data_IF_849782539150
#
_entry.id   IF_849782539150
#
_cell.length_a   1.000
_cell.length_b   1.000
_cell.length_c   1.000
_cell.angle_alpha   90.00
_cell.angle_beta   90.00
_cell.angle_gamma   90.00
#
_symmetry.space_group_name_H-M   'P 1'
#
loop_
_entity.id
_entity.type
_entity.pdbx_description
1 polymer ?
#
# COMPACT_ATOMS: atom_id res chain seq x y z
N UNK A 1 16.38 -13.03 38.81
CA UNK A 1 15.94 -12.73 37.51
C UNK A 1 16.87 -12.08 36.44
N UNK A 2 17.08 -13.05 35.48
CA UNK A 2 18.02 -13.17 34.49
C UNK A 2 17.44 -12.40 33.45
N UNK A 3 18.29 -11.21 33.06
CA UNK A 3 18.26 -10.65 31.79
C UNK A 3 18.54 -11.55 30.66
N UNK A 4 18.00 -12.37 29.89
CA UNK A 4 18.11 -13.07 28.67
C UNK A 4 18.32 -11.51 27.43
N UNK A 5 19.48 -11.10 27.26
CA UNK A 5 19.51 -10.24 26.29
C UNK A 5 18.82 -11.03 24.89
N UNK A 6 18.28 -10.20 24.52
CA UNK A 6 17.32 -10.63 23.16
C UNK A 6 18.52 -10.52 22.07
N UNK A 7 18.91 -11.68 22.05
CA UNK A 7 20.10 -11.61 20.52
C UNK A 7 19.61 -11.15 19.18
N UNK A 8 20.70 -10.22 19.21
CA UNK A 8 20.94 -9.06 17.89
C UNK A 8 20.31 -10.26 16.87
N UNK A 9 19.47 -9.24 15.85
CA UNK A 9 19.09 -9.36 14.52
C UNK A 9 20.05 -10.08 13.95
N UNK A 10 19.99 -11.69 13.27
CA UNK A 10 20.16 -12.16 12.51
C UNK A 10 20.70 -11.61 10.74
N UNK A 11 21.57 -10.88 10.43
CA UNK A 11 21.56 -10.47 9.58
C UNK A 11 21.43 -11.60 8.01
N UNK A 12 20.07 -10.98 7.63
CA UNK A 12 20.04 -12.07 6.57
C UNK A 12 20.38 -11.37 5.12
N UNK A 13 21.73 -12.04 4.47
CA UNK A 13 22.39 -11.63 3.24
C UNK A 13 21.57 -12.38 2.25
N UNK A 14 20.27 -11.59 1.78
CA UNK A 14 19.63 -11.43 0.47
C UNK A 14 20.42 -10.98 -0.35
N UNK A 15 20.29 -11.96 -1.60
CA UNK A 15 21.32 -11.32 -2.92
C UNK A 15 20.52 -9.96 -3.58
N UNK A 16 19.67 -9.75 -3.02
CA UNK A 16 18.71 -8.13 -3.70
C UNK A 16 19.05 -6.92 -2.10
N UNK A 17 19.92 -7.39 -1.33
CA UNK A 17 20.36 -5.84 -0.42
C UNK A 17 20.63 -4.68 -0.96
N UNK A 18 19.80 -3.97 -0.86
CA UNK A 18 20.03 -2.57 -1.52
C UNK A 18 21.04 -1.87 -0.86
N UNK A 19 21.79 -1.25 -0.91
CA UNK A 19 23.02 -0.09 -0.59
C UNK A 19 22.16 0.46 1.30
N UNK A 20 22.22 0.16 1.98
CA UNK A 20 21.99 0.35 3.34
C UNK A 20 20.72 -0.05 4.18
N UNK A 21 20.12 -1.47 3.90
CA UNK A 21 20.12 -2.60 4.35
C UNK A 21 18.56 -1.80 4.75
N UNK A 22 17.28 -2.68 5.53
CA UNK A 22 15.95 -2.42 5.86
C UNK A 22 15.65 -0.99 6.05
N UNK A 23 16.86 -0.29 7.19
CA UNK A 23 16.67 0.77 7.36
C UNK A 23 16.08 2.12 5.89
N UNK A 24 17.52 1.75 5.34
CA UNK A 24 17.22 2.71 4.19
C UNK A 24 16.19 2.71 3.16
N UNK A 25 15.63 1.02 3.09
CA UNK A 25 14.95 0.92 2.32
C UNK A 25 13.14 1.46 3.29
N UNK A 26 13.18 1.59 4.10
CA UNK A 26 12.10 1.85 5.26
C UNK A 26 11.90 3.59 4.68
N UNK A 27 13.29 4.07 4.85
CA UNK A 27 13.37 5.63 4.85
C UNK A 27 12.91 5.92 3.14
N UNK A 28 13.27 5.73 2.38
CA UNK A 28 12.93 5.66 0.97
C UNK A 28 11.57 5.64 0.65
N UNK A 29 11.27 4.64 1.32
CA UNK A 29 10.05 4.46 0.64
C UNK A 29 8.91 5.51 1.14
N UNK A 30 9.02 5.16 2.57
CA UNK A 30 8.41 6.57 3.84
C UNK A 30 8.49 8.09 3.42
N UNK A 31 9.82 8.35 2.53
CA UNK A 31 9.99 9.61 1.64
C UNK A 31 9.23 9.57 0.28
N UNK A 32 9.08 8.70 -0.44
CA UNK A 32 8.54 8.37 -1.78
C UNK A 32 6.95 8.97 -1.30
N UNK A 33 6.56 8.14 -0.31
CA UNK A 33 5.39 8.04 0.09
C UNK A 33 4.47 9.72 0.64
N UNK A 34 5.44 10.16 1.15
CA UNK A 34 5.33 11.69 1.89
C UNK A 34 4.93 12.39 0.63
N UNK A 35 5.94 12.44 -0.47
CA UNK A 35 6.12 12.91 -1.76
C UNK A 35 4.82 12.72 -2.33
N UNK A 36 4.44 11.65 -2.67
CA UNK A 36 3.11 11.35 -3.83
C UNK A 36 2.28 12.53 -3.73
N UNK A 37 1.12 12.69 -4.00
CA UNK A 37 -0.17 12.93 -4.35
C UNK A 37 -1.14 12.24 -3.94
N UNK A 38 -0.80 10.81 -4.74
CA UNK A 38 -1.63 10.03 -4.59
C UNK A 38 -0.93 8.11 -4.76
N UNK A 39 -1.63 7.40 -4.07
CA UNK A 39 -1.13 6.17 -3.89
C UNK A 39 -2.31 5.09 -4.82
N UNK A 40 -1.41 3.79 -5.29
CA UNK A 40 -2.30 2.79 -6.06
C UNK A 40 -1.65 1.88 -5.71
N UNK A 41 -2.67 0.82 -5.12
CA UNK A 41 -2.25 -0.36 -4.30
C UNK A 41 -2.63 -1.42 -4.78
N UNK A 42 -2.07 -2.60 -5.74
CA UNK A 42 -2.53 -3.50 -5.56
C UNK A 42 -2.90 -4.47 -4.56
N UNK A 43 -3.87 -4.87 -4.32
CA UNK A 43 -4.58 -5.48 -2.92
C UNK A 43 -4.81 -6.73 -2.92
N UNK A 44 -4.35 -7.58 -3.88
CA UNK A 44 -5.03 -8.97 -4.29
C UNK A 44 -4.51 -10.02 -2.87
N UNK A 45 -3.12 -9.52 -3.35
CA UNK A 45 -2.34 -10.60 -2.19
C UNK A 45 -2.22 -9.67 -0.86
N UNK A 46 -2.54 -10.53 -0.05
CA UNK A 46 -2.29 -10.00 1.48
C UNK A 46 -0.62 -9.60 1.58
N UNK A 47 -0.27 -8.22 1.73
CA UNK A 47 1.13 -7.98 2.00
C UNK A 47 1.18 -7.11 3.23
N UNK A 48 1.81 -7.13 4.33
CA UNK A 48 2.25 -6.23 5.72
C UNK A 48 2.98 -5.09 5.10
N UNK A 49 3.27 -5.22 4.23
CA UNK A 49 4.60 -3.65 3.72
C UNK A 49 3.15 -3.09 3.19
N UNK A 50 2.51 -3.40 2.17
CA UNK A 50 1.51 -2.52 1.57
C UNK A 50 0.04 -2.26 2.37
N UNK A 51 -0.13 -3.20 3.45
CA UNK A 51 -0.91 -2.77 4.39
C UNK A 51 -0.55 -1.81 5.43
N UNK A 52 0.57 -1.74 5.90
CA UNK A 52 1.63 -0.65 6.53
C UNK A 52 1.61 0.69 5.71
N UNK A 53 2.38 0.47 4.20
CA UNK A 53 1.84 1.92 3.38
C UNK A 53 0.58 2.47 3.44
N UNK A 54 -0.31 1.71 2.97
CA UNK A 54 -1.55 2.14 2.99
C UNK A 54 -1.90 2.82 4.31
N UNK A 55 -1.94 2.36 5.70
CA UNK A 55 -1.88 3.09 6.93
C UNK A 55 -1.57 4.20 7.03
N UNK A 56 -0.17 4.50 6.69
CA UNK A 56 0.78 5.87 6.69
C UNK A 56 -0.03 6.71 5.36
N UNK A 57 -0.38 6.05 4.50
CA UNK A 57 -1.14 7.23 3.46
C UNK A 57 -2.30 7.62 4.05
N UNK A 58 -3.41 7.04 4.83
CA UNK A 58 -4.15 7.86 4.90
C UNK A 58 -3.86 8.50 6.17
N UNK A 59 -3.01 8.40 6.85
CA UNK A 59 -2.88 9.31 8.10
C UNK A 59 -1.96 10.47 7.80
N UNK A 60 -1.15 10.44 6.51
CA UNK A 60 -1.26 11.35 5.56
C UNK A 60 -1.97 12.58 5.02
N UNK A 61 -3.02 11.78 5.09
CA UNK A 61 -4.45 12.26 4.00
C UNK A 61 -4.11 12.16 2.58
N UNK A 62 -3.38 11.42 1.89
CA UNK A 62 -2.97 11.04 0.86
C UNK A 62 -4.41 10.32 -0.10
N UNK A 63 -4.66 10.66 -1.49
CA UNK A 63 -5.53 10.08 -1.50
C UNK A 63 -4.98 8.97 -2.27
N UNK A 64 -6.11 7.63 -1.95
CA UNK A 64 -5.50 6.05 -2.28
C UNK A 64 -6.69 5.51 -3.28
N UNK A 65 -6.10 4.69 -3.98
CA UNK A 65 -6.92 3.83 -4.59
C UNK A 65 -6.22 2.00 -4.81
N UNK A 66 -7.34 1.39 -4.28
CA UNK A 66 -6.85 0.25 -3.91
C UNK A 66 -7.54 -0.61 -5.02
N UNK A 67 -6.63 -1.61 -5.53
CA UNK A 67 -7.44 -2.59 -6.48
C UNK A 67 -7.58 -4.26 -6.33
N UNK A 68 -8.09 -4.71 -6.39
CA UNK A 68 -8.20 -5.76 -5.72
C UNK A 68 -9.07 -6.96 -7.21
N UNK A 69 -8.28 -7.94 -7.35
CA UNK A 69 -8.81 -8.96 -8.16
C UNK A 69 -9.76 -10.13 -7.71
N UNK A 70 -11.28 -10.15 -7.81
CA UNK A 70 -12.20 -10.99 -7.05
C UNK A 70 -12.06 -12.87 -7.43
N UNK A 71 -11.24 -12.82 -8.89
CA UNK A 71 -11.18 -14.11 -9.79
C UNK A 71 -9.84 -14.44 -9.30
N UNK A 72 -9.25 -13.96 -8.15
CA UNK A 72 -8.14 -15.11 -7.90
C UNK A 72 -8.47 -15.82 -6.15
N UNK A 73 -9.62 -15.83 -6.39
CA UNK A 73 -10.80 -16.60 -4.94
C UNK A 73 -9.69 -16.48 -3.75
N UNK A 74 -9.52 -14.88 -3.39
CA UNK A 74 -9.06 -14.58 -2.18
C UNK A 74 -9.89 -13.38 -1.91
N UNK A 75 -9.68 -13.43 -0.21
CA UNK A 75 -10.90 -12.26 0.24
C UNK A 75 -9.97 -11.06 0.98
N UNK A 76 -10.68 -9.74 -0.10
CA UNK A 76 -9.60 -8.82 0.58
C UNK A 76 -10.43 -8.57 2.29
N UNK A 77 -9.25 -7.57 2.48
CA UNK A 77 -9.36 -7.45 4.16
C UNK A 77 -10.71 -6.56 4.70
N UNK A 78 -11.06 -6.77 5.49
CA UNK A 78 -12.48 -6.21 5.97
C UNK A 78 -12.21 -4.59 6.37
N UNK A 79 -10.83 -4.17 6.48
CA UNK A 79 -10.55 -3.19 6.89
C UNK A 79 -10.12 -1.97 5.93
N UNK A 80 -9.48 -2.76 4.54
CA UNK A 80 -9.65 -1.88 3.20
C UNK A 80 -11.36 -1.68 2.22
N UNK A 81 -12.11 -3.02 2.79
CA UNK A 81 -13.08 -3.02 1.84
C UNK A 81 -13.76 -2.07 2.70
N UNK A 82 -13.82 -1.65 3.88
CA UNK A 82 -14.70 -1.00 5.11
C UNK A 82 -14.14 0.72 4.73
N UNK A 83 -12.94 1.22 4.00
CA UNK A 83 -12.03 2.09 4.40
C UNK A 83 -12.79 2.78 3.36
N UNK A 84 -13.20 2.81 2.21
CA UNK A 84 -13.65 3.77 1.44
C UNK A 84 -15.21 4.13 2.29
N UNK A 85 -15.72 3.60 2.49
CA UNK A 85 -16.95 4.25 3.28
C UNK A 85 -17.46 4.89 5.00
N UNK A 86 -15.75 4.72 5.14
CA UNK A 86 -15.34 5.82 6.22
C UNK A 86 -14.70 6.91 6.05
N UNK A 87 -13.74 6.95 5.10
CA UNK A 87 -13.20 8.05 4.67
C UNK A 87 -13.98 8.83 3.59
N UNK A 88 -14.53 8.10 2.78
CA UNK A 88 -15.32 8.68 1.79
C UNK A 88 -14.33 8.56 0.36
N UNK A 89 -15.16 8.63 -0.54
CA UNK A 89 -14.85 8.43 -2.15
C UNK A 89 -13.42 8.80 -3.09
N UNK A 90 -13.55 10.18 -2.41
CA UNK A 90 -13.17 11.74 -2.46
C UNK A 90 -11.46 11.23 -1.94
N UNK A 91 -11.39 10.28 -1.50
CA UNK A 91 -10.06 10.10 -0.74
C UNK A 91 -9.44 8.52 -0.65
N UNK A 92 -9.79 7.28 -0.40
CA UNK A 92 -9.84 6.36 -0.53
C UNK A 92 -11.03 5.57 -1.13
N UNK A 93 -10.42 5.13 -2.78
CA UNK A 93 -11.69 4.00 -3.43
C UNK A 93 -10.74 2.49 -3.21
N UNK A 94 -12.02 1.68 -3.59
CA UNK A 94 -11.60 0.35 -3.49
C UNK A 94 -12.48 -0.44 -4.95
N UNK A 95 -11.44 -0.41 -5.62
CA UNK A 95 -12.07 -0.77 -7.22
C UNK A 95 -11.71 -2.54 -7.33
N UNK A 96 -12.31 -3.25 -7.81
CA UNK A 96 -12.61 -4.94 -8.33
C UNK A 96 -12.08 -4.65 -9.52
N UNK A 97 -10.98 -5.24 -10.01
CA UNK A 97 -10.62 -5.25 -11.88
C UNK A 97 -10.40 -6.63 -11.92
N UNK A 98 -10.24 -7.02 -13.34
CA UNK A 98 -9.90 -7.72 -14.00
C UNK A 98 -9.00 -7.06 -15.01
N UNK A 99 -7.87 -7.98 -15.59
CA UNK A 99 -6.39 -7.73 -15.98
C UNK A 99 -6.41 -6.51 -16.88
N UNK A 100 -7.49 -7.17 -17.82
CA UNK A 100 -7.70 -6.14 -19.10
C UNK A 100 -8.35 -4.87 -18.91
N UNK A 101 -8.64 -4.31 -17.75
CA UNK A 101 -9.25 -2.83 -17.59
C UNK A 101 -8.63 -2.05 -16.77
N UNK A 102 -7.49 -2.68 -16.46
CA UNK A 102 -6.67 -2.39 -15.46
C UNK A 102 -6.05 -0.71 -15.55
N UNK A 103 -5.66 -0.44 -17.30
CA UNK A 103 -5.80 0.60 -17.82
C UNK A 103 -6.94 1.52 -17.72
N UNK A 104 -8.10 1.02 -18.48
CA UNK A 104 -9.28 1.58 -18.41
C UNK A 104 -9.43 2.68 -17.01
N UNK A 105 -9.49 1.52 -15.89
CA UNK A 105 -9.48 2.09 -14.20
C UNK A 105 -8.53 3.31 -14.05
N UNK A 106 -7.16 3.19 -14.22
CA UNK A 106 -6.16 4.27 -14.04
C UNK A 106 -6.92 5.24 -14.50
N UNK A 107 -7.11 5.10 -15.92
CA UNK A 107 -7.31 6.69 -17.20
C UNK A 107 -8.44 7.09 -16.42
N UNK A 108 -9.41 6.58 -15.97
CA UNK A 108 -10.59 7.36 -15.42
C UNK A 108 -10.19 7.78 -13.64
N UNK A 109 -9.62 7.13 -13.48
CA UNK A 109 -8.87 7.57 -11.69
C UNK A 109 -8.25 9.00 -12.03
N UNK A 110 -7.64 8.72 -13.01
CA UNK A 110 -6.46 10.19 -13.34
C UNK A 110 -7.03 11.36 -13.98
N UNK A 111 -8.18 10.90 -14.94
CA UNK A 111 -8.75 12.00 -15.37
C UNK A 111 -9.82 12.69 -14.34
N UNK A 112 -10.32 12.03 -13.40
CA UNK A 112 -11.19 12.63 -12.29
C UNK A 112 -10.61 13.83 -11.41
N UNK A 113 -8.95 13.30 -11.25
CA UNK A 113 -8.34 14.08 -10.43
C UNK A 113 -8.16 15.36 -11.06
N UNK A 114 -7.87 15.36 -12.64
CA UNK A 114 -7.94 16.74 -13.50
C UNK A 114 -8.22 17.79 -13.72
N UNK A 115 -9.65 17.01 -13.43
CA UNK A 115 -10.50 17.98 -13.37
C UNK A 115 -11.36 19.29 -11.96
N UNK A 116 -10.62 19.16 -10.79
CA UNK A 116 -10.92 19.54 -9.98
C UNK A 116 -9.61 21.21 -9.54
#
# INVERSE_FOLDING_TARGET
>A
MSEKQFNTAQKVDSEDALPGGDEAIYDRDMEWLAQSDVVVAEVTQPSFGVGYEIGQAMAMKKKILCLFRPSSGKVLSAMIQRAEGKLGSSIFQVRDYVEEEVEGILENYFGELTKN
#
